data_IF_213778688126
#
_entry.id   IF_213778688126
#
_cell.length_a   1.000
_cell.length_b   1.000
_cell.length_c   1.000
_cell.angle_alpha   90.00
_cell.angle_beta   90.00
_cell.angle_gamma   90.00
#
_symmetry.space_group_name_H-M   'P 1'
#
loop_
_entity.id
_entity.type
_entity.pdbx_description
1 polymer ?
#
# COMPACT_ATOMS: atom_id res chain seq x y z
N UNK A 1 8.72 -22.44 -4.00
CA UNK A 1 8.91 -21.08 -5.15
C UNK A 1 10.80 -21.33 -5.54
N UNK A 2 11.18 -21.43 -6.55
CA UNK A 2 12.74 -21.56 -7.05
C UNK A 2 12.74 -20.26 -6.78
N UNK A 3 14.28 -19.15 -6.17
CA UNK A 3 14.58 -18.15 -6.16
C UNK A 3 14.23 -17.88 -7.70
N UNK A 4 14.38 -16.66 -7.65
CA UNK A 4 13.93 -15.21 -8.63
C UNK A 4 15.34 -15.24 -8.95
N UNK A 5 15.55 -15.44 -10.30
CA UNK A 5 16.76 -15.34 -11.03
C UNK A 5 17.53 -13.87 -11.26
N UNK A 6 16.22 -13.05 -11.81
CA UNK A 6 16.60 -11.82 -11.84
C UNK A 6 17.26 -11.09 -10.49
N UNK A 7 17.09 -11.52 -9.58
CA UNK A 7 17.12 -10.69 -8.16
C UNK A 7 18.27 -11.73 -7.23
N UNK A 8 19.50 -12.37 -8.27
CA UNK A 8 20.18 -13.02 -7.83
C UNK A 8 21.76 -12.18 -7.24
N UNK A 9 22.38 -12.39 -6.39
CA UNK A 9 23.29 -11.39 -6.07
C UNK A 9 24.73 -11.14 -7.13
N UNK A 10 25.08 -10.60 -7.22
CA UNK A 10 26.65 -10.12 -8.09
C UNK A 10 27.35 -8.84 -7.47
N UNK A 11 27.99 -8.73 -7.88
CA UNK A 11 29.40 -7.69 -7.47
C UNK A 11 28.34 -6.26 -8.83
N UNK A 12 28.04 -5.14 -8.26
CA UNK A 12 27.83 -4.28 -8.57
C UNK A 12 26.30 -3.82 -8.86
N UNK A 13 25.29 -4.92 -8.99
CA UNK A 13 23.92 -4.82 -8.54
C UNK A 13 23.35 -4.20 -7.90
N UNK A 14 22.33 -3.51 -8.08
CA UNK A 14 21.34 -3.21 -7.09
C UNK A 14 20.43 -4.31 -6.58
N UNK A 15 19.99 -4.30 -5.42
CA UNK A 15 18.55 -5.54 -5.11
C UNK A 15 17.62 -4.74 -5.42
N UNK A 16 16.42 -5.95 -5.69
CA UNK A 16 15.12 -5.33 -6.51
C UNK A 16 14.76 -4.85 -4.58
N UNK A 17 13.85 -3.38 -4.49
CA UNK A 17 13.35 -2.71 -3.50
C UNK A 17 11.60 -2.76 -4.27
N UNK A 18 10.94 -2.87 -3.10
CA UNK A 18 9.41 -2.63 -3.10
C UNK A 18 8.98 -1.42 -2.59
N UNK A 19 10.02 -0.49 -2.13
CA UNK A 19 9.99 1.07 -2.42
C UNK A 19 9.42 1.64 -3.73
N UNK A 20 8.26 2.67 -3.43
CA UNK A 20 7.86 3.96 -4.75
C UNK A 20 7.61 4.84 -4.07
N UNK A 21 8.63 5.79 -4.05
CA UNK A 21 8.53 7.05 -3.30
C UNK A 21 7.81 8.02 -4.90
N UNK A 22 6.50 8.35 -4.52
CA UNK A 22 5.73 8.93 -6.23
C UNK A 22 5.30 10.46 -5.75
N UNK A 23 5.68 11.12 -6.81
CA UNK A 23 4.79 12.23 -6.87
C UNK A 23 3.99 12.42 -8.24
N UNK A 24 2.24 12.38 -7.75
CA UNK A 24 1.50 12.83 -8.54
C UNK A 24 1.34 14.01 -9.35
N UNK A 25 1.48 14.38 -10.52
CA UNK A 25 1.21 15.88 -10.99
C UNK A 25 0.31 16.01 -11.43
N UNK A 26 -0.91 16.90 -11.84
CA UNK A 26 -1.98 17.37 -12.60
C UNK A 26 -1.21 17.54 -13.87
N UNK A 27 -2.16 18.03 -14.79
CA UNK A 27 -2.08 18.15 -16.42
C UNK A 27 -1.32 19.15 -16.56
N UNK A 28 -1.64 20.10 -15.50
CA UNK A 28 -0.69 21.57 -15.69
C UNK A 28 0.91 21.57 -14.37
N UNK A 29 1.25 20.44 -14.31
CA UNK A 29 2.32 19.92 -13.88
C UNK A 29 2.57 20.54 -12.59
N UNK A 30 1.60 20.58 -11.42
CA UNK A 30 1.48 21.03 -10.04
C UNK A 30 1.27 19.64 -9.60
N UNK A 31 2.30 19.57 -8.43
CA UNK A 31 1.95 18.10 -7.32
C UNK A 31 0.85 18.36 -6.72
N UNK A 32 -0.28 17.60 -6.94
CA UNK A 32 -1.71 16.75 -6.47
C UNK A 32 -1.00 15.96 -5.25
N UNK A 33 -0.49 14.66 -5.17
CA UNK A 33 -0.28 14.50 -4.30
C UNK A 33 2.08 13.73 -3.87
N UNK A 34 2.45 14.03 -2.67
CA UNK A 34 3.36 13.08 -2.74
C UNK A 34 3.42 12.10 -1.85
N UNK A 35 3.61 11.14 -2.00
CA UNK A 35 3.34 9.91 -1.10
C UNK A 35 4.60 9.06 -0.82
N UNK A 36 4.54 7.96 -0.04
CA UNK A 36 5.59 6.64 0.07
C UNK A 36 5.04 6.14 1.45
N UNK A 37 6.08 4.78 1.35
CA UNK A 37 5.78 4.12 2.73
C UNK A 37 7.00 3.79 3.02
N UNK A 38 7.00 2.79 4.16
CA UNK A 38 8.16 1.89 4.35
C UNK A 38 7.15 0.96 5.33
N UNK A 39 7.49 -0.49 5.20
CA UNK A 39 6.66 -1.82 5.13
C UNK A 39 7.29 -2.93 4.49
N UNK A 40 8.35 -2.77 4.00
CA UNK A 40 8.97 -3.92 3.15
C UNK A 40 7.77 -4.50 1.73
N UNK A 41 7.40 -5.85 1.15
CA UNK A 41 6.38 -5.81 0.15
C UNK A 41 4.82 -5.03 0.38
N UNK A 42 4.58 -4.58 1.42
CA UNK A 42 3.59 -4.08 1.78
C UNK A 42 2.84 -2.78 1.06
N UNK A 43 4.49 -2.07 0.98
CA UNK A 43 5.04 -0.40 0.52
C UNK A 43 4.11 0.03 -0.42
N UNK A 44 4.39 -1.48 -1.66
CA UNK A 44 3.97 -1.10 -3.34
C UNK A 44 2.56 -1.08 -3.08
N UNK A 45 1.60 -1.78 -2.36
CA UNK A 45 0.53 -1.92 -2.30
C UNK A 45 0.16 -0.96 -1.47
N UNK A 46 0.20 -0.42 -0.44
CA UNK A 46 -0.25 0.38 0.18
C UNK A 46 -0.52 2.02 -0.06
N UNK A 47 0.93 2.19 -0.99
CA UNK A 47 1.39 3.46 -1.98
C UNK A 47 0.13 3.81 -2.91
N UNK A 48 -0.51 2.24 -3.71
CA UNK A 48 -1.39 2.10 -4.52
C UNK A 48 -3.05 2.72 -3.77
N UNK A 49 -3.13 2.25 -2.77
CA UNK A 49 -4.29 2.23 -2.08
C UNK A 49 -4.79 3.33 -1.93
N UNK A 50 -3.49 4.12 -1.15
CA UNK A 50 -3.86 5.47 -0.30
C UNK A 50 -4.15 6.41 -1.32
N UNK A 51 -3.20 6.28 -3.02
CA UNK A 51 -3.49 7.02 -3.87
C UNK A 51 -4.43 7.21 -4.71
N UNK A 52 -5.07 5.80 -4.73
CA UNK A 52 -6.41 5.24 -5.18
C UNK A 52 -7.93 6.05 -4.49
N UNK A 53 -7.38 5.98 -3.03
CA UNK A 53 -8.94 6.55 -2.54
C UNK A 53 -8.47 8.10 -2.14
N UNK A 54 -7.31 8.48 -2.50
CA UNK A 54 -7.33 10.05 -2.30
C UNK A 54 -7.18 10.65 -3.56
N UNK A 55 -7.42 10.38 -4.67
CA UNK A 55 -6.84 10.88 -6.15
C UNK A 55 -8.51 10.33 -6.52
N UNK A 56 -9.12 9.33 -6.79
CA UNK A 56 -10.25 8.37 -7.32
C UNK A 56 -11.32 8.89 -6.56
N UNK A 57 -11.19 8.72 -5.36
CA UNK A 57 -12.29 8.53 -4.28
C UNK A 57 -12.60 10.03 -4.12
N UNK A 58 -11.65 10.91 -3.78
CA UNK A 58 -11.52 12.41 -3.32
C UNK A 58 -11.76 12.53 -1.90
N UNK A 59 -11.12 11.58 -1.32
CA UNK A 59 -11.59 11.18 0.45
C UNK A 59 -9.63 11.88 0.80
N UNK A 60 -10.15 12.55 1.69
CA UNK A 60 -9.42 13.53 2.51
C UNK A 60 -7.89 12.45 2.97
N UNK A 61 -7.11 12.37 2.03
CA UNK A 61 -5.22 11.92 2.52
C UNK A 61 -4.83 11.77 4.07
N UNK A 62 -5.56 12.68 5.52
CA UNK A 62 -5.30 12.36 6.72
C UNK A 62 -6.07 11.32 6.84
N UNK A 63 -7.27 11.25 6.33
CA UNK A 63 -8.20 10.18 7.17
C UNK A 63 -7.98 8.51 6.14
N UNK A 64 -7.84 8.72 5.08
CA UNK A 64 -7.66 7.61 4.27
C UNK A 64 -6.00 6.74 4.95
N UNK A 65 -5.18 7.61 5.22
CA UNK A 65 -3.79 7.18 5.85
C UNK A 65 -4.11 6.49 6.85
N UNK A 66 -5.06 6.48 7.67
CA UNK A 66 -5.40 6.25 9.59
C UNK A 66 -6.63 4.95 8.84
N UNK A 67 -6.54 4.14 7.70
CA UNK A 67 -7.86 3.51 7.62
C UNK A 67 -7.03 1.94 7.44
N UNK A 68 -7.91 0.91 8.15
CA UNK A 68 -7.03 -0.20 8.26
C UNK A 68 -6.64 -0.77 6.67
N UNK A 69 -5.68 -1.49 6.43
CA UNK A 69 -5.29 -1.55 5.20
C UNK A 69 -5.50 -3.38 5.10
N UNK A 70 -5.19 -3.35 3.58
CA UNK A 70 -5.25 -5.08 3.35
C UNK A 70 -4.18 -4.97 2.59
N UNK A 71 -3.55 -6.30 2.66
CA UNK A 71 -2.74 -6.53 1.36
C UNK A 71 -1.92 -8.01 0.87
N UNK A 72 -1.90 -8.33 -0.59
CA UNK A 72 -2.13 -9.44 -0.76
C UNK A 72 -0.41 -9.79 -2.07
N UNK A 73 0.25 -11.15 -1.50
CA UNK A 73 1.75 -10.52 -2.61
C UNK A 73 1.31 -12.06 -3.24
N UNK A 74 0.84 -12.53 -3.52
CA UNK A 74 0.61 -14.17 -4.24
C UNK A 74 1.35 -14.88 -3.25
N UNK A 75 2.69 -15.21 -2.93
CA UNK A 75 2.93 -16.04 -1.80
C UNK A 75 3.73 -15.27 -0.87
N UNK A 76 2.79 -15.66 0.84
CA UNK A 76 1.93 -16.90 0.29
C UNK A 76 0.38 -16.82 0.54
N UNK A 77 -0.18 -17.40 -0.37
CA UNK A 77 -1.11 -17.28 -0.31
C UNK A 77 -2.51 -16.77 0.10
N UNK A 78 -1.94 -16.16 1.00
CA UNK A 78 -3.43 -15.47 1.79
C UNK A 78 -3.30 -13.69 2.06
N UNK A 79 -4.37 -13.71 2.00
CA UNK A 79 -4.87 -12.02 2.26
C UNK A 79 -4.73 -11.35 3.80
N UNK A 80 -3.32 -10.74 4.16
CA UNK A 80 -3.22 -9.73 5.55
C UNK A 80 -3.99 -8.50 5.75
N UNK A 81 -4.41 -8.48 6.80
CA UNK A 81 -5.25 -7.49 6.48
C UNK A 81 -4.80 -6.80 8.30
N UNK A 82 -5.27 -5.56 8.27
CA UNK A 82 -4.81 -5.14 9.99
C UNK A 82 -6.05 -5.34 10.65
N UNK A 83 -5.88 -5.47 12.53
CA UNK A 83 -7.13 -4.76 13.06
C UNK A 83 -8.16 -4.38 12.94
N UNK A 84 -9.40 -4.46 13.05
CA UNK A 84 -10.72 -3.57 12.58
C UNK A 84 -10.42 -3.18 11.04
N UNK A 85 -10.28 -3.91 10.30
CA UNK A 85 -10.68 -4.01 8.81
C UNK A 85 -12.17 -4.41 8.66
N UNK A 86 -13.14 -3.95 7.36
CA UNK A 86 -14.45 -4.01 7.66
C UNK A 86 -14.63 -5.44 7.63
N UNK A 87 -15.20 -6.01 8.53
CA UNK A 87 -15.45 -7.39 8.62
C UNK A 87 -16.20 -7.71 7.35
N UNK A 88 -17.47 -7.31 6.59
CA UNK A 88 -18.12 -7.37 6.21
C UNK A 88 -17.32 -7.42 4.00
N UNK A 89 -16.11 -6.73 4.29
CA UNK A 89 -15.35 -6.99 2.84
C UNK A 89 -14.66 -8.69 3.57
N UNK A 90 -14.08 -8.71 4.73
CA UNK A 90 -13.74 -10.15 5.31
C UNK A 90 -14.24 -11.35 4.57
N UNK A 91 -15.03 -11.40 5.26
CA UNK A 91 -16.64 -12.34 4.90
C UNK A 91 -16.76 -12.52 3.28
N UNK A 92 -16.71 -10.97 2.76
CA UNK A 92 -16.89 -11.51 1.39
C UNK A 92 -15.52 -12.32 0.73
N UNK A 93 -14.81 -11.70 1.38
CA UNK A 93 -13.58 -12.47 0.21
C UNK A 93 -13.60 -14.03 1.18
N UNK A 94 -13.50 -14.30 2.06
CA UNK A 94 -13.42 -15.53 2.56
C UNK A 94 -14.39 -16.69 2.05
N UNK A 95 -15.40 -15.88 1.87
CA UNK A 95 -16.78 -17.03 0.80
C UNK A 95 -16.58 -17.02 -0.66
N UNK A 96 -15.08 -16.06 -1.15
CA UNK A 96 -15.14 -16.63 -2.26
C UNK A 96 -13.33 -17.32 -2.43
N UNK A 97 -13.01 -17.87 -0.92
CA UNK A 97 -12.19 -18.73 -1.18
C UNK A 97 -10.91 -18.09 -0.79
N UNK A 98 -10.70 -16.95 -0.26
CA UNK A 98 -9.51 -16.47 0.21
C UNK A 98 -9.38 -16.63 1.48
N UNK A 99 -8.18 -17.33 1.57
CA UNK A 99 -7.65 -17.44 3.24
C UNK A 99 -6.92 -15.85 3.97
N UNK A 100 -7.84 -15.63 4.88
CA UNK A 100 -7.67 -14.23 5.39
C UNK A 100 -6.69 -14.11 6.34
N UNK A 101 -5.76 -13.25 6.98
CA UNK A 101 -4.93 -12.97 8.15
C UNK A 101 -4.78 -11.93 8.80
N UNK A 102 -5.72 -12.06 10.16
CA UNK A 102 -5.27 -10.24 10.58
C UNK A 102 -3.58 -10.29 11.25
N UNK A 103 -3.52 -8.78 11.32
CA UNK A 103 -2.13 -8.62 11.69
C UNK A 103 -2.63 -7.87 12.84
N UNK A 104 -1.83 -8.24 14.24
CA UNK A 104 -2.25 -7.64 15.20
C UNK A 104 -1.27 -6.42 15.22
N UNK A 105 -2.22 -5.57 16.48
CA UNK A 105 -1.93 -4.25 16.54
C UNK A 105 -0.21 -3.67 16.16
N UNK A 106 0.22 -4.55 17.40
CA UNK A 106 1.89 -4.33 16.99
C UNK A 106 2.84 -4.82 15.78
N UNK A 107 1.88 -5.80 15.12
CA UNK A 107 2.96 -6.38 14.11
C UNK A 107 3.89 -5.61 13.11
N UNK A 108 3.07 -4.25 13.33
CA UNK A 108 2.98 -3.31 12.00
C UNK A 108 2.72 -3.63 10.34
N UNK A 109 1.95 -2.84 10.08
CA UNK A 109 1.86 -3.01 8.34
C UNK A 109 2.45 -2.06 7.23
N UNK A 110 2.23 -0.96 7.18
CA UNK A 110 3.15 0.15 6.52
C UNK A 110 2.95 1.24 6.94
N UNK A 111 3.97 1.96 7.12
CA UNK A 111 4.29 2.88 7.23
C UNK A 111 4.36 4.75 6.35
N UNK A 112 3.30 4.63 6.42
CA UNK A 112 2.49 5.93 5.11
C UNK A 112 3.15 7.37 5.81
N UNK A 113 3.58 8.60 4.48
CA UNK A 113 3.56 9.35 4.88
C UNK A 113 3.12 10.16 3.34
N UNK A 114 2.56 10.98 3.41
CA UNK A 114 2.01 11.75 2.18
C UNK A 114 1.74 13.36 2.45
N UNK A 115 1.85 14.66 1.40
CA UNK A 115 1.23 15.43 1.46
C UNK A 115 0.40 15.47 0.31
N UNK A 116 -1.24 15.89 0.47
CA UNK A 116 -1.67 15.98 -0.55
C UNK A 116 -1.98 17.43 -0.98
N UNK A 117 -2.29 18.19 -2.32
CA UNK A 117 -3.11 19.68 -2.10
C UNK A 117 -4.14 19.88 -1.98
N UNK A 118 -4.65 20.68 -0.95
CA UNK A 118 -6.04 20.97 -0.83
C UNK A 118 -6.73 22.27 -1.96
N UNK A 119 -7.64 22.92 -1.52
CA UNK A 119 -8.62 23.69 -2.79
C UNK A 119 -7.92 24.84 -2.44
N UNK A 120 -6.86 25.33 -1.13
CA UNK A 120 -6.17 26.27 -0.72
C UNK A 120 -4.59 26.16 -1.40
N UNK A 121 -4.44 25.30 -1.92
CA UNK A 121 -3.05 24.73 -2.02
C UNK A 121 -2.24 24.07 -1.14
N UNK A 122 -2.44 24.06 0.07
CA UNK A 122 -2.04 23.68 1.19
C UNK A 122 -2.49 23.62 2.88
#
# INVERSE_FOLDING_TARGET
>A
MPPSPANMVAKGLQPLSSMVPSVVLSRNGVADLVIGAAGGTKITTQVALVTMHTLLEGDELHDVIQRPRLHHQLVPMEIEHETNFNPSVIEFLQARGHATTERGPTAGFAAMNGVARDANGF
#
